data_IF_423222362340
#
_entry.id   IF_423222362340
#
_cell.length_a   1.000
_cell.length_b   1.000
_cell.length_c   1.000
_cell.angle_alpha   90.00
_cell.angle_beta   90.00
_cell.angle_gamma   90.00
#
_symmetry.space_group_name_H-M   'P 1'
#
loop_
_entity.id
_entity.type
_entity.pdbx_description
1 polymer ?
#
# COMPACT_ATOMS: atom_id res chain seq x y z
N UNK A 1 -9.84 11.42 2.73
CA UNK A 1 -9.13 10.43 2.62
C UNK A 1 -8.16 11.41 4.37
N UNK A 2 -8.44 9.97 5.14
CA UNK A 2 -7.70 10.05 6.46
C UNK A 2 -5.92 10.27 6.18
N UNK A 3 -6.22 11.62 6.72
CA UNK A 3 -4.50 12.37 7.19
C UNK A 3 -3.54 11.02 7.49
N UNK A 4 -3.67 10.11 8.20
CA UNK A 4 -2.86 8.96 8.86
C UNK A 4 -2.82 7.76 7.77
N UNK A 5 -3.58 7.94 6.64
CA UNK A 5 -3.30 7.13 5.45
C UNK A 5 -2.18 7.31 4.73
N UNK A 6 -1.98 8.16 4.22
CA UNK A 6 -0.74 9.13 3.10
C UNK A 6 0.69 8.81 3.75
N UNK A 7 0.91 9.19 5.15
CA UNK A 7 1.99 8.84 5.77
C UNK A 7 2.39 7.65 5.95
N UNK A 8 1.17 6.87 6.05
CA UNK A 8 1.78 4.79 6.32
C UNK A 8 1.46 4.74 4.73
N UNK A 9 1.43 5.36 3.62
CA UNK A 9 1.94 4.93 2.31
C UNK A 9 3.34 5.35 2.45
N UNK A 10 3.53 6.44 2.37
CA UNK A 10 5.05 6.36 2.24
C UNK A 10 6.09 5.88 3.20
N UNK A 11 5.65 5.09 4.09
CA UNK A 11 6.09 4.18 5.02
C UNK A 11 6.06 3.00 4.49
N UNK A 12 5.36 2.46 3.61
CA UNK A 12 5.27 1.26 3.60
C UNK A 12 6.08 1.21 1.68
N UNK A 13 5.86 2.66 0.98
CA UNK A 13 7.06 2.62 -0.10
C UNK A 13 8.41 2.95 0.00
N UNK A 14 8.95 3.08 1.63
CA UNK A 14 10.21 3.04 1.96
C UNK A 14 10.57 2.09 2.63
N UNK A 15 9.90 1.06 3.23
CA UNK A 15 10.28 -0.02 3.74
C UNK A 15 10.61 -1.24 2.27
N UNK A 16 9.76 -0.76 0.93
CA UNK A 16 9.72 -1.31 -0.41
C UNK A 16 11.48 -1.23 -0.70
N UNK A 17 11.34 -0.28 -0.75
CA UNK A 17 12.64 0.31 -1.27
C UNK A 17 14.16 -0.35 -0.19
N UNK A 18 13.70 0.29 1.13
CA UNK A 18 14.95 -0.46 1.75
C UNK A 18 15.58 -1.81 1.35
N UNK A 19 14.34 -2.63 1.16
CA UNK A 19 14.32 -4.23 0.68
C UNK A 19 14.89 -4.57 -0.53
N UNK A 20 14.45 -3.53 -1.26
CA UNK A 20 15.17 -3.41 -3.10
C UNK A 20 16.49 -3.08 -2.93
N UNK A 21 17.07 -1.87 -1.93
CA UNK A 21 18.72 -1.70 -1.89
C UNK A 21 19.45 -2.19 -1.59
N UNK A 22 18.95 -2.70 0.33
CA UNK A 22 19.76 -3.29 0.72
C UNK A 22 19.31 -4.60 1.57
N UNK A 23 18.34 -5.06 1.08
CA UNK A 23 17.91 -6.41 1.19
C UNK A 23 17.62 -6.96 3.02
N UNK A 24 18.04 -7.76 3.41
CA UNK A 24 18.01 -7.76 4.86
C UNK A 24 19.43 -7.16 5.59
N UNK A 25 20.08 -6.68 5.18
CA UNK A 25 21.34 -5.96 5.21
C UNK A 25 20.68 -4.64 6.62
N UNK A 26 19.41 -4.24 6.53
CA UNK A 26 18.81 -3.57 7.63
C UNK A 26 18.48 -3.70 8.69
N UNK A 27 18.94 -4.82 8.79
CA UNK A 27 18.85 -5.48 10.15
C UNK A 27 19.96 -5.39 11.29
N UNK A 28 21.13 -5.06 10.16
CA UNK A 28 22.18 -4.98 10.84
C UNK A 28 23.02 -3.49 11.44
N UNK A 29 21.87 -2.81 11.38
CA UNK A 29 22.27 -1.40 11.19
C UNK A 29 21.77 -1.03 12.77
N UNK A 30 23.04 0.28 13.23
CA UNK A 30 23.14 0.29 14.38
C UNK A 30 21.93 0.82 15.16
N UNK A 31 20.47 1.23 14.73
CA UNK A 31 19.51 1.79 15.49
C UNK A 31 18.44 0.69 15.48
N UNK A 32 18.43 -0.77 14.68
CA UNK A 32 17.81 -1.54 14.80
C UNK A 32 18.01 -2.95 15.37
N UNK A 33 16.88 -2.35 16.96
CA UNK A 33 16.78 -3.78 17.79
C UNK A 33 16.21 -4.90 17.45
N UNK A 34 16.25 -5.85 16.00
CA UNK A 34 15.44 -7.00 15.97
C UNK A 34 14.82 -7.21 16.93
N UNK A 35 15.08 -7.70 17.91
CA UNK A 35 14.62 -8.39 19.31
C UNK A 35 13.24 -7.38 19.80
N UNK A 36 13.79 -6.25 19.46
CA UNK A 36 11.96 -5.60 19.85
C UNK A 36 10.95 -5.31 18.79
N UNK A 37 12.10 -5.16 17.40
CA UNK A 37 10.97 -5.65 16.93
C UNK A 37 10.10 -7.12 16.90
N UNK A 38 10.50 -8.14 16.77
CA UNK A 38 9.95 -8.94 17.39
C UNK A 38 9.17 -9.42 18.45
N UNK A 39 9.27 -8.64 19.23
CA UNK A 39 8.47 -8.30 20.82
C UNK A 39 7.05 -7.56 20.07
N UNK A 40 7.06 -6.43 19.03
CA UNK A 40 5.92 -5.99 18.83
C UNK A 40 5.54 -6.64 17.31
N UNK A 41 6.27 -7.90 16.47
CA UNK A 41 5.64 -8.93 15.84
C UNK A 41 4.42 -9.71 16.92
N UNK A 42 5.08 -10.40 17.61
CA UNK A 42 4.70 -11.37 18.43
C UNK A 42 3.20 -10.52 19.12
N UNK A 43 3.38 -9.49 19.69
CA UNK A 43 2.23 -8.70 20.38
C UNK A 43 1.24 -8.83 19.27
N UNK A 44 1.47 -8.00 18.13
CA UNK A 44 0.75 -7.86 16.94
C UNK A 44 -0.27 -9.33 16.41
N UNK A 45 0.35 -10.08 16.85
CA UNK A 45 0.33 -11.91 15.68
C UNK A 45 -0.93 -12.02 17.34
N UNK A 46 -0.81 -11.58 18.39
CA UNK A 46 -1.71 -11.86 19.83
C UNK A 46 -2.75 -11.56 19.54
N UNK A 47 -3.03 -10.05 19.06
CA UNK A 47 -3.87 -8.85 18.96
C UNK A 47 -5.10 -9.42 17.48
N UNK A 48 -4.13 -9.88 16.34
CA UNK A 48 -5.13 -10.61 15.45
C UNK A 48 -4.11 -12.04 15.13
N UNK A 49 -4.85 -12.83 15.57
CA UNK A 49 -5.05 -14.50 15.38
C UNK A 49 -5.50 -14.61 14.59
N UNK A 50 -5.83 -14.16 13.33
CA UNK A 50 -6.62 -14.13 12.15
C UNK A 50 -5.75 -14.47 11.04
N UNK A 51 -4.67 -13.41 11.35
CA UNK A 51 -3.64 -12.77 10.05
C UNK A 51 -3.13 -14.15 9.21
N UNK A 52 -3.27 -14.85 8.34
CA UNK A 52 -2.82 -15.99 7.86
C UNK A 52 -1.26 -15.39 7.32
N UNK A 53 -0.27 -15.98 8.20
CA UNK A 53 0.99 -15.89 8.21
C UNK A 53 1.83 -14.79 9.00
N UNK A 54 3.53 -15.07 9.51
CA UNK A 54 4.13 -14.13 9.90
C UNK A 54 4.39 -12.67 8.82
N UNK A 55 4.08 -11.99 9.75
CA UNK A 55 4.37 -10.23 8.56
C UNK A 55 6.05 -10.63 8.97
N UNK A 56 6.96 -9.93 7.77
CA UNK A 56 7.75 -9.47 7.62
C UNK A 56 8.14 -8.50 8.79
N UNK A 57 9.89 -8.80 9.17
CA UNK A 57 10.04 -7.95 10.13
C UNK A 57 9.94 -6.20 10.26
N UNK A 58 10.33 -6.28 8.85
CA UNK A 58 10.43 -4.91 8.20
C UNK A 58 9.11 -4.01 8.55
N UNK A 59 8.21 -4.10 8.35
CA UNK A 59 6.87 -4.19 8.12
C UNK A 59 6.75 -3.26 10.27
N UNK A 60 7.54 -3.68 10.74
CA UNK A 60 7.67 -3.07 12.86
C UNK A 60 8.40 -1.87 12.52
N UNK A 61 9.16 -1.48 11.35
CA UNK A 61 10.14 -0.58 11.52
C UNK A 61 9.18 0.95 11.56
N UNK A 62 9.65 1.36 12.79
CA UNK A 62 9.11 3.01 12.91
C UNK A 62 9.30 3.82 12.02
N UNK A 63 8.72 4.92 11.70
CA UNK A 63 8.91 5.86 10.57
C UNK A 63 10.54 6.55 11.16
N UNK A 64 11.16 6.75 12.52
CA UNK A 64 12.34 7.51 12.62
C UNK A 64 13.51 6.55 12.51
N UNK A 65 13.12 4.82 12.06
CA UNK A 65 14.04 4.09 12.11
C UNK A 65 14.26 3.72 10.67
N UNK A 66 13.34 3.90 10.04
CA UNK A 66 13.41 4.22 8.43
C UNK A 66 14.28 5.50 7.74
N UNK A 67 13.78 6.46 8.31
CA UNK A 67 14.46 7.69 8.25
C UNK A 67 16.00 7.64 8.69
N UNK A 68 16.35 6.96 9.79
CA UNK A 68 17.72 6.61 10.08
C UNK A 68 18.83 5.65 9.33
N UNK A 69 18.19 4.73 8.54
CA UNK A 69 18.26 3.29 7.73
C UNK A 69 18.68 3.46 6.31
N UNK A 70 17.96 4.84 5.81
CA UNK A 70 18.17 5.56 4.67
C UNK A 70 19.44 6.84 4.59
N UNK A 71 19.49 7.64 5.87
CA UNK A 71 20.71 8.43 5.81
C UNK A 71 21.95 7.73 6.27
N UNK A 72 21.69 6.58 6.99
CA UNK A 72 23.30 6.09 7.18
C UNK A 72 23.87 5.50 6.30
N UNK A 73 22.70 4.80 5.31
CA UNK A 73 23.55 4.79 4.14
C UNK A 73 23.06 5.17 3.12
N UNK A 74 23.25 6.41 2.90
CA UNK A 74 22.24 7.79 1.95
C UNK A 74 22.99 7.32 0.39
N UNK A 75 24.10 6.49 0.40
CA UNK A 75 25.13 7.14 -0.98
C UNK A 75 24.62 5.56 -1.85
N UNK A 76 23.94 4.77 -0.84
CA UNK A 76 23.33 3.49 -1.80
C UNK A 76 21.51 4.30 -2.38
N UNK A 77 21.31 5.15 -1.39
CA UNK A 77 20.04 5.87 -1.83
C UNK A 77 19.54 7.13 -2.27
N UNK A 78 20.99 7.73 -2.67
CA UNK A 78 20.71 8.93 -3.51
C UNK A 78 20.24 8.89 -5.29
N UNK A 79 20.39 7.89 -5.44
CA UNK A 79 19.73 7.83 -7.08
C UNK A 79 18.08 7.66 -6.55
N UNK A 80 17.48 7.29 -5.42
CA UNK A 80 16.47 6.81 -5.49
C UNK A 80 15.71 8.36 -4.98
N UNK A 81 16.26 8.40 -4.23
CA UNK A 81 15.51 9.95 -3.21
C UNK A 81 16.34 11.61 -3.14
N UNK A 82 17.67 11.41 -4.38
CA UNK A 82 18.06 12.71 -4.70
C UNK A 82 18.79 13.27 -3.77
N UNK A 83 18.25 14.43 -3.07
CA UNK A 83 19.11 15.68 -2.32
C UNK A 83 18.89 14.94 -0.37
N UNK A 84 20.09 14.45 0.07
CA UNK A 84 19.98 14.05 1.49
C UNK A 84 19.26 15.06 2.37
N UNK A 85 19.47 16.68 2.39
CA UNK A 85 19.35 17.41 3.22
C UNK A 85 17.58 18.08 2.72
N UNK A 86 17.10 17.79 1.62
CA UNK A 86 15.74 18.03 1.08
C UNK A 86 15.27 16.85 1.93
N UNK A 87 15.62 15.63 1.60
CA UNK A 87 14.76 14.17 2.22
C UNK A 87 14.76 14.20 3.41
N UNK A 88 15.58 14.72 4.41
CA UNK A 88 15.98 14.81 6.13
C UNK A 88 15.19 15.33 5.96
N UNK A 89 14.69 16.70 5.85
CA UNK A 89 14.07 17.68 6.02
C UNK A 89 12.21 17.04 5.79
N UNK A 90 12.16 16.65 4.96
CA UNK A 90 10.68 16.27 4.53
C UNK A 90 10.47 15.09 5.71
N UNK A 91 11.00 14.40 5.62
CA UNK A 91 11.26 13.69 6.50
C UNK A 91 11.09 14.06 7.88
N UNK A 92 11.17 14.94 8.39
CA UNK A 92 11.12 16.05 9.82
C UNK A 92 9.63 16.81 9.66
N UNK A 93 9.59 17.21 8.74
CA UNK A 93 7.81 17.30 8.68
C UNK A 93 6.91 16.38 8.34
N UNK A 94 7.00 15.40 8.05
CA UNK A 94 6.22 14.20 7.55
C UNK A 94 6.03 13.87 8.81
N UNK A 95 7.23 13.60 10.07
CA UNK A 95 7.37 13.51 11.57
C UNK A 95 6.21 14.42 12.41
N UNK A 96 6.46 15.30 12.01
CA UNK A 96 5.64 16.41 12.80
C UNK A 96 4.08 16.06 12.68
N UNK A 97 3.61 15.92 11.44
CA UNK A 97 2.43 15.43 10.88
C UNK A 97 2.44 13.91 11.41
N UNK A 98 3.11 13.39 12.39
CA UNK A 98 3.19 11.69 12.68
C UNK A 98 2.60 11.71 14.49
N UNK A 99 2.88 12.70 15.03
CA UNK A 99 2.94 12.44 16.80
C UNK A 99 1.37 12.29 16.84
N UNK A 100 1.22 11.75 17.59
CA UNK A 100 -0.04 11.30 18.04
C UNK A 100 -0.99 12.25 19.21
N UNK A 101 -0.40 13.25 19.74
CA UNK A 101 -0.39 14.80 20.30
C UNK A 101 -1.20 15.31 19.57
N UNK A 102 -0.99 15.17 18.11
CA UNK A 102 -1.14 16.56 17.53
C UNK A 102 -2.20 16.20 16.17
N UNK A 103 -2.30 14.96 16.51
CA UNK A 103 -3.81 14.01 15.73
C UNK A 103 -4.95 13.71 16.54
N UNK A 104 -5.12 14.35 17.67
CA UNK A 104 -6.56 14.52 18.15
C UNK A 104 -7.26 15.35 17.09
N UNK A 105 -6.45 16.42 16.28
CA UNK A 105 -7.15 17.08 15.90
C UNK A 105 -7.04 16.94 13.95
N UNK A 106 -8.14 17.37 13.20
CA UNK A 106 -7.83 16.83 11.62
C UNK A 106 -6.74 17.83 11.35
N UNK A 107 -6.06 17.30 10.24
CA UNK A 107 -4.95 18.10 9.77
C UNK A 107 -5.75 19.86 9.11
N UNK A 108 -5.05 20.64 8.94
CA UNK A 108 -5.93 21.56 8.04
C UNK A 108 -5.43 21.63 6.64
N UNK A 109 -6.57 21.92 5.93
CA UNK A 109 -6.44 21.85 4.06
C UNK A 109 -4.64 22.13 3.56
N UNK A 110 -4.10 23.41 4.52
CA UNK A 110 -2.77 22.94 3.89
C UNK A 110 -1.86 22.39 4.32
N UNK A 111 -2.13 21.69 5.06
CA UNK A 111 -1.03 20.60 6.18
C UNK A 111 -1.57 19.76 5.28
N UNK A 112 -2.85 18.72 4.93
CA UNK A 112 -3.19 17.84 3.94
C UNK A 112 -2.02 18.09 2.72
N UNK A 113 -2.41 19.30 1.87
CA UNK A 113 -1.67 20.10 0.74
C UNK A 113 0.23 19.34 1.06
N UNK A 114 0.52 19.84 1.87
CA UNK A 114 1.57 19.60 1.98
C UNK A 114 2.06 18.26 2.50
N UNK A 115 1.52 17.54 2.83
CA UNK A 115 1.54 16.15 3.40
C UNK A 115 1.73 15.38 1.89
N UNK A 116 0.72 15.88 0.96
CA UNK A 116 0.41 15.13 -0.43
C UNK A 116 1.35 15.20 -1.12
N UNK A 117 1.85 16.64 -0.95
CA UNK A 117 3.01 17.31 -2.00
C UNK A 117 4.19 16.57 -2.14
N UNK A 118 4.68 16.21 -0.59
CA UNK A 118 5.94 15.45 -0.41
C UNK A 118 6.00 14.37 -0.69
N UNK A 119 4.66 14.06 0.11
CA UNK A 119 4.76 11.89 -0.03
C UNK A 119 4.53 11.72 -1.67
N UNK A 120 3.51 12.38 -2.71
CA UNK A 120 3.40 12.75 -3.97
C UNK A 120 5.17 12.17 -4.44
N UNK A 121 5.62 13.43 -4.01
CA UNK A 121 7.28 13.63 -4.57
C UNK A 121 8.42 12.39 -4.57
N UNK A 122 8.54 12.13 -3.30
CA UNK A 122 9.00 11.07 -2.66
C UNK A 122 8.46 10.00 -3.42
N UNK A 123 7.46 9.27 -3.89
CA UNK A 123 6.60 8.50 -4.66
C UNK A 123 7.39 8.36 -5.71
N UNK A 124 7.01 9.58 -6.59
CA UNK A 124 7.73 9.65 -7.92
C UNK A 124 9.10 9.36 -8.40
N UNK A 125 10.21 9.96 -7.50
CA UNK A 125 11.10 9.73 -7.45
C UNK A 125 11.75 8.36 -7.47
N UNK A 126 10.97 7.38 -6.55
CA UNK A 126 11.35 6.42 -6.11
C UNK A 126 10.92 5.20 -7.47
N UNK A 127 9.21 5.83 -7.73
CA UNK A 127 8.80 5.45 -9.14
C UNK A 127 10.03 5.47 -10.63
N UNK A 128 10.71 6.89 -10.58
CA UNK A 128 11.72 7.02 -11.43
C UNK A 128 13.14 6.15 -11.37
N UNK A 129 13.34 5.77 -10.10
CA UNK A 129 14.66 4.93 -10.03
C UNK A 129 14.18 3.80 -10.58
N UNK A 130 13.12 3.42 -9.87
CA UNK A 130 12.85 1.87 -10.25
C UNK A 130 12.68 1.63 -11.88
N UNK A 131 12.36 2.50 -12.72
CA UNK A 131 12.57 2.97 -14.18
C UNK A 131 13.61 2.73 -14.77
N UNK A 132 14.43 3.25 -13.93
CA UNK A 132 16.06 3.63 -14.19
C UNK A 132 17.29 2.40 -14.05
N UNK A 133 16.48 1.82 -13.30
CA UNK A 133 17.74 0.66 -12.77
C UNK A 133 16.57 -0.74 -13.36
N UNK A 134 15.98 -1.38 -13.57
CA UNK A 134 14.99 -2.06 -14.18
C UNK A 134 15.97 -2.75 -15.76
N UNK A 135 16.05 -3.83 -16.07
CA UNK A 135 16.36 -4.77 -17.23
C UNK A 135 15.17 -4.65 -17.97
N UNK A 136 13.82 -4.23 -17.50
CA UNK A 136 12.52 -4.08 -17.90
C UNK A 136 12.02 -2.58 -18.11
N UNK A 137 12.83 -1.76 -17.49
CA UNK A 137 12.42 -0.06 -17.40
C UNK A 137 11.04 -0.03 -17.13
N UNK A 138 10.78 0.40 -16.00
CA UNK A 138 9.10 0.37 -15.68
C UNK A 138 8.39 1.55 -16.10
N UNK A 139 8.04 1.28 -17.36
CA UNK A 139 7.20 2.16 -17.92
C UNK A 139 5.73 2.28 -17.64
N UNK A 140 5.58 1.80 -16.48
CA UNK A 140 4.10 1.32 -16.29
C UNK A 140 3.78 1.66 -14.68
N UNK A 141 2.47 2.07 -14.42
CA UNK A 141 2.14 2.26 -13.16
C UNK A 141 1.94 0.93 -12.04
N UNK A 142 2.43 1.20 -11.04
CA UNK A 142 2.63 0.29 -10.43
C UNK A 142 1.44 0.78 -9.12
N UNK A 143 1.08 -0.99 -8.01
CA UNK A 143 0.30 -0.46 -6.85
C UNK A 143 1.18 -0.20 -5.87
N UNK A 144 1.07 0.86 -5.46
CA UNK A 144 1.95 0.77 -3.68
C UNK A 144 1.21 0.51 -2.98
N UNK A 145 0.18 0.01 -2.45
CA UNK A 145 -0.76 -0.27 -1.46
C UNK A 145 -2.43 -0.53 -1.65
N UNK A 146 -2.72 -1.69 -1.40
CA UNK A 146 -4.34 -2.13 -1.03
C UNK A 146 -4.67 -2.23 0.13
N UNK A 147 -5.34 -1.92 1.70
CA UNK A 147 -5.92 -2.42 2.36
C UNK A 147 -7.38 -2.54 2.31
N UNK A 148 -7.81 -3.36 3.42
CA UNK A 148 -9.45 -3.55 3.42
C UNK A 148 -10.13 -2.21 4.22
N UNK A 149 -10.21 -1.29 4.10
CA UNK A 149 -10.82 -0.57 4.97
C UNK A 149 -11.68 -0.29 6.15
N UNK A 150 -12.58 -2.05 5.41
CA UNK A 150 -13.72 -1.97 6.64
C UNK A 150 -13.36 -2.88 7.47
N UNK A 151 -12.41 -3.88 7.26
CA UNK A 151 -11.53 -4.37 8.35
C UNK A 151 -10.43 -4.18 9.25
N UNK A 152 -9.93 -3.36 8.47
CA UNK A 152 -8.64 -3.23 9.21
C UNK A 152 -7.62 -3.80 8.46
N UNK A 153 -7.68 -4.79 7.72
CA UNK A 153 -7.14 -6.20 7.44
C UNK A 153 -5.89 -5.83 6.44
N UNK A 154 -4.60 -6.03 6.76
CA UNK A 154 -3.50 -5.76 5.85
C UNK A 154 -3.76 -7.12 4.67
N UNK A 155 -4.12 -6.17 3.57
CA UNK A 155 -3.95 -7.80 2.50
C UNK A 155 -2.61 -8.13 1.88
N UNK A 156 -3.04 -9.39 1.59
CA UNK A 156 -1.47 -10.34 0.87
C UNK A 156 -2.06 -10.52 -0.99
N UNK A 157 -1.50 -10.09 -1.65
CA UNK A 157 -1.92 -10.77 -3.33
C UNK A 157 -2.00 -12.30 -3.53
N UNK A 158 -2.71 -12.87 -4.06
CA UNK A 158 -3.00 -14.05 -3.96
C UNK A 158 -3.74 -14.72 -2.64
N UNK A 159 -3.82 -14.29 -1.66
CA UNK A 159 -4.12 -15.13 -0.14
C UNK A 159 -5.90 -15.11 -0.11
N UNK A 160 -6.38 -16.06 0.75
CA UNK A 160 -7.54 -15.26 1.22
C UNK A 160 -7.58 -14.49 2.50
N UNK A 161 -8.56 -13.36 2.77
CA UNK A 161 -9.05 -12.75 3.79
C UNK A 161 -9.81 -13.58 4.56
N UNK A 162 -9.22 -13.68 6.19
CA UNK A 162 -9.92 -14.21 7.34
C UNK A 162 -11.17 -13.70 7.37
N UNK A 163 -11.88 -12.64 6.78
CA UNK A 163 -13.16 -12.61 6.53
C UNK A 163 -13.59 -13.42 6.14
N UNK A 164 -14.94 -13.37 6.55
CA UNK A 164 -16.45 -14.44 6.10
C UNK A 164 -17.74 -13.19 5.65
N UNK A 165 -18.00 -13.30 4.49
CA UNK A 165 -18.88 -11.81 4.07
C UNK A 165 -20.14 -12.56 3.58
N UNK A 166 -21.01 -11.43 4.04
CA UNK A 166 -22.51 -12.05 3.42
C UNK A 166 -22.87 -11.29 2.57
N UNK A 167 -24.36 -11.71 1.81
CA UNK A 167 -25.13 -10.44 0.97
C UNK A 167 -25.72 -9.47 1.87
N UNK A 168 -25.68 -8.19 1.40
CA UNK A 168 -25.52 -6.95 2.35
C UNK A 168 -24.07 -6.32 2.94
N UNK A 169 -23.43 -6.73 2.87
CA UNK A 169 -21.95 -6.06 3.61
C UNK A 169 -21.17 -5.60 2.21
N UNK A 170 -20.36 -4.88 2.88
CA UNK A 170 -19.82 -3.62 2.04
C UNK A 170 -18.34 -3.51 2.72
N UNK A 171 -17.21 -3.90 1.26
CA UNK A 171 -15.78 -4.19 1.78
C UNK A 171 -15.54 -2.46 0.68
N UNK A 172 -14.92 -2.06 1.88
CA UNK A 172 -14.12 -0.73 0.73
C UNK A 172 -12.57 -0.96 1.13
N UNK A 173 -12.34 -0.74 -0.17
CA UNK A 173 -10.55 -1.21 -0.44
C UNK A 173 -10.44 0.31 -0.24
N UNK A 174 -9.31 0.72 0.19
CA UNK A 174 -7.91 1.63 -0.08
C UNK A 174 -6.94 1.27 -0.74
N UNK A 175 -6.69 1.90 -1.98
CA UNK A 175 -5.73 1.93 -3.05
C UNK A 175 -4.84 2.99 -3.18
N UNK A 176 -3.67 2.63 -3.46
CA UNK A 176 -2.48 3.88 -4.04
C UNK A 176 -1.45 3.38 -5.15
N UNK A 177 -1.42 3.57 -5.89
CA UNK A 177 -0.50 3.22 -7.07
C UNK A 177 0.58 4.61 -7.77
N UNK A 178 1.08 4.74 -8.26
CA UNK A 178 2.39 5.43 -8.80
C UNK A 178 2.66 5.05 -10.04
N UNK A 179 2.69 6.03 -11.17
CA UNK A 179 3.12 6.14 -12.09
C UNK A 179 4.61 7.02 -12.03
N UNK A 180 5.43 6.07 -12.75
CA UNK A 180 7.02 6.66 -13.01
C UNK A 180 7.09 8.31 -13.70
N UNK A 181 6.25 8.05 -15.05
CA UNK A 181 5.83 9.45 -15.71
C UNK A 181 4.82 9.95 -15.26
N UNK A 182 4.01 10.41 -14.18
CA UNK A 182 3.04 11.07 -13.38
C UNK A 182 1.68 10.73 -14.57
N UNK A 183 1.90 9.97 -15.72
CA UNK A 183 0.50 9.67 -16.03
C UNK A 183 -0.66 9.38 -15.51
N UNK A 184 -1.56 10.30 -15.91
CA UNK A 184 -3.40 9.61 -15.01
C UNK A 184 -3.39 7.97 -15.45
N UNK A 185 -3.84 7.41 -14.62
CA UNK A 185 -4.09 6.08 -14.67
C UNK A 185 -5.66 5.40 -13.75
N UNK A 186 -6.34 4.70 -14.05
CA UNK A 186 -7.55 4.28 -13.36
C UNK A 186 -7.79 3.03 -12.86
N UNK A 187 -8.56 2.90 -11.99
CA UNK A 187 -8.75 1.54 -10.82
C UNK A 187 -9.78 1.11 -11.50
N UNK A 188 -9.62 -0.19 -11.34
CA UNK A 188 -11.25 -1.07 -11.53
C UNK A 188 -11.06 -2.40 -10.29
N UNK A 189 -11.89 -2.33 -9.57
CA UNK A 189 -12.53 -3.38 -8.53
C UNK A 189 -13.54 -4.36 -9.79
N UNK A 190 -13.26 -5.70 -9.98
CA UNK A 190 -13.82 -6.73 -10.47
C UNK A 190 -14.15 -8.33 -9.27
N UNK A 191 -15.42 -8.28 -9.55
CA UNK A 191 -15.67 -9.60 -8.23
C UNK A 191 -16.35 -10.26 -8.81
N UNK A 192 -15.99 -12.10 -8.73
CA UNK A 192 -16.22 -13.09 -8.99
C UNK A 192 -17.83 -13.38 -8.90
N UNK A 193 -18.52 -13.13 -10.14
CA UNK A 193 -20.07 -13.69 -9.90
C UNK A 193 -20.42 -15.37 -10.10
N UNK A 194 -21.45 -15.74 -9.82
CA UNK A 194 -22.00 -17.47 -10.56
C UNK A 194 -21.71 -17.38 -11.95
N UNK A 195 -21.13 -18.49 -12.66
CA UNK A 195 -20.30 -18.71 -13.59
C UNK A 195 -19.34 -18.23 -13.84
N UNK A 196 -18.37 -17.71 -13.15
CA UNK A 196 -17.05 -17.72 -13.72
C UNK A 196 -16.82 -16.06 -14.41
N UNK A 197 -17.44 -15.26 -14.03
CA UNK A 197 -17.52 -14.41 -15.26
C UNK A 197 -17.02 -13.26 -13.53
N UNK A 198 -16.20 -12.28 -14.06
CA UNK A 198 -15.70 -10.75 -13.23
C UNK A 198 -16.18 -9.60 -13.60
N UNK A 199 -17.56 -8.87 -13.49
CA UNK A 199 -17.40 -7.76 -14.22
C UNK A 199 -17.00 -6.97 -13.15
N UNK A 200 -17.16 -5.66 -13.61
CA UNK A 200 -16.66 -4.36 -12.86
C UNK A 200 -17.36 -3.86 -12.07
N UNK A 201 -17.41 -3.74 -10.63
CA UNK A 201 -18.11 -3.61 -9.49
C UNK A 201 -18.12 -1.88 -9.23
N UNK A 202 -16.40 -1.76 -9.25
CA UNK A 202 -16.45 -0.28 -9.36
C UNK A 202 -15.47 0.53 -9.74
N UNK A 203 -15.21 1.58 -10.01
CA UNK A 203 -13.64 2.28 -10.49
C UNK A 203 -13.73 3.35 -10.18
N UNK A 204 -12.08 3.87 -10.42
CA UNK A 204 -12.07 5.58 -10.10
C UNK A 204 -10.74 5.52 -10.21
N UNK A 205 -10.56 7.20 -10.95
CA UNK A 205 -9.54 7.89 -10.93
C UNK A 205 -8.48 8.40 -9.86
N UNK A 206 -6.95 8.33 -9.98
CA UNK A 206 -6.37 8.80 -9.39
C UNK A 206 -5.23 8.11 -8.69
N UNK A 207 -4.51 8.78 -7.97
CA UNK A 207 -3.10 8.33 -7.49
C UNK A 207 -3.61 7.22 -5.80
N UNK A 208 -4.65 7.84 -5.22
CA UNK A 208 -5.09 7.34 -3.76
C UNK A 208 -6.88 7.26 -4.20
N UNK A 209 -7.38 6.33 -4.45
CA UNK A 209 -8.74 5.86 -4.36
C UNK A 209 -9.50 5.15 -3.80
N UNK A 210 -10.64 5.31 -3.14
CA UNK A 210 -11.74 4.20 -2.47
C UNK A 210 -12.38 3.68 -3.13
N UNK A 211 -12.13 2.19 -3.40
CA UNK A 211 -13.19 1.07 -4.39
C UNK A 211 -14.06 0.39 -3.39
N UNK A 212 -15.85 0.25 -3.51
CA UNK A 212 -16.37 -0.25 -2.82
C UNK A 212 -17.05 -1.47 -3.65
N UNK A 213 -17.46 -3.09 -2.91
CA UNK A 213 -17.97 -3.90 -3.34
C UNK A 213 -18.94 -3.96 -2.45
N UNK A 214 -20.47 -3.64 -3.07
CA UNK A 214 -21.44 -4.19 -2.39
C UNK A 214 -21.99 -5.73 -2.41
N UNK A 215 -21.91 -6.77 -1.41
CA UNK A 215 -21.76 -8.21 -1.24
C UNK A 215 -23.44 -8.14 -1.56
N UNK A 216 -23.50 -9.08 -2.70
CA UNK A 216 -25.05 -9.51 -3.50
C UNK A 216 -25.32 -11.30 -3.33
N UNK A 217 -26.09 -11.54 -3.39
CA UNK A 217 -26.39 -13.38 -3.44
C UNK A 217 -26.12 -14.08 -4.53
N UNK A 218 -25.64 -13.29 -5.69
CA UNK A 218 -25.14 -13.71 -6.77
C UNK A 218 -23.54 -13.87 -6.52
N UNK A 219 -23.02 -13.34 -5.42
CA UNK A 219 -21.69 -13.26 -4.75
C UNK A 219 -21.78 -14.49 -3.44
N UNK A 220 -22.40 -15.37 -3.34
CA UNK A 220 -22.32 -16.59 -2.48
C UNK A 220 -21.72 -17.59 -3.07
N UNK A 221 -20.19 -18.18 -2.43
CA UNK A 221 -19.53 -19.09 -3.00
C UNK A 221 -18.53 -18.80 -1.93
N UNK A 222 -17.65 -20.23 -1.96
CA UNK A 222 -16.60 -20.05 -1.06
C UNK A 222 -15.24 -19.51 -2.23
N UNK A 223 -14.22 -18.91 -1.65
CA UNK A 223 -13.10 -18.46 -2.23
C UNK A 223 -13.78 -17.44 -3.57
N UNK A 224 -14.56 -16.62 -3.12
CA UNK A 224 -14.67 -15.61 -4.19
C UNK A 224 -13.77 -14.70 -4.48
N UNK A 225 -14.07 -14.40 -5.71
CA UNK A 225 -12.30 -13.80 -6.08
C UNK A 225 -13.00 -12.10 -6.77
N UNK A 226 -12.15 -11.36 -5.52
CA UNK A 226 -12.13 -10.07 -6.41
C UNK A 226 -10.67 -9.17 -6.27
N UNK A 227 -10.66 -8.92 -7.81
CA UNK A 227 -9.46 -8.57 -8.27
C UNK A 227 -9.44 -6.80 -8.37
N UNK A 228 -8.40 -6.00 -8.12
CA UNK A 228 -8.38 -4.89 -7.82
C UNK A 228 -6.99 -4.71 -9.40
N UNK A 229 -7.80 -4.06 -10.21
CA UNK A 229 -6.61 -3.50 -12.03
C UNK A 229 -6.31 -2.10 -11.75
N UNK A 230 -4.97 -2.04 -11.95
CA UNK A 230 -4.59 -0.68 -12.57
C UNK A 230 -4.26 -0.39 -13.51
N UNK A 231 -5.13 0.66 -14.22
CA UNK A 231 -4.97 0.68 -15.75
C UNK A 231 -4.36 2.04 -16.31
N UNK A 232 -2.92 2.14 -16.75
CA UNK A 232 -2.31 3.66 -17.19
C UNK A 232 -3.19 3.87 -18.35
N UNK A 233 -2.94 5.59 -18.84
CA UNK A 233 -3.58 6.29 -19.53
C UNK A 233 -2.14 5.75 -21.42
N UNK A 234 -1.49 5.00 -20.95
CA UNK A 234 -0.57 5.00 -22.12
C UNK A 234 -1.26 3.87 -23.09
N UNK A 235 -0.76 4.16 -24.15
CA UNK A 235 -0.75 2.86 -25.72
C UNK A 235 -0.53 1.62 -25.25
N UNK A 236 0.25 1.40 -24.30
CA UNK A 236 0.84 0.28 -24.08
C UNK A 236 0.55 -0.16 -22.43
N UNK A 237 0.41 -1.46 -22.53
CA UNK A 237 0.07 -1.95 -20.73
C UNK A 237 1.00 -3.08 -20.38
N UNK A 238 1.45 -3.40 -19.41
CA UNK A 238 2.75 -4.59 -18.93
C UNK A 238 1.36 -5.87 -19.32
N UNK A 239 0.78 -5.83 -19.08
CA UNK A 239 -0.16 -7.00 -19.26
C UNK A 239 -1.21 -7.14 -19.77
N UNK A 240 -0.65 -6.06 -21.12
CA UNK A 240 -1.47 -6.37 -22.48
C UNK A 240 -3.11 -5.47 -22.31
N UNK A 241 -3.62 -5.10 -21.11
CA UNK A 241 -4.79 -4.76 -20.64
C UNK A 241 -4.99 -3.89 -19.74
N UNK A 242 -3.89 -4.12 -18.67
CA UNK A 242 -3.89 -3.85 -17.72
C UNK A 242 -2.17 -3.43 -17.32
N UNK A 243 -1.83 -2.70 -16.09
CA UNK A 243 -0.52 -2.39 -15.92
C UNK A 243 -0.03 -3.25 -14.47
N UNK A 244 -1.00 -3.57 -13.31
CA UNK A 244 -0.58 -4.07 -12.35
C UNK A 244 -2.08 -4.49 -11.74
N UNK A 245 -1.75 -5.61 -11.02
CA UNK A 245 -3.40 -6.03 -9.91
C UNK A 245 -3.17 -6.58 -8.91
N UNK A 246 -4.28 -6.50 -8.64
CA UNK A 246 -3.98 -7.46 -6.84
C UNK A 246 -5.34 -7.74 -6.84
N UNK A 247 -5.29 -9.30 -5.89
CA UNK A 247 -6.11 -10.28 -6.01
C UNK A 247 -6.39 -10.75 -4.30
N UNK A 248 -7.58 -10.65 -3.99
CA UNK A 248 -8.01 -11.72 -2.63
C UNK A 248 -8.95 -12.13 -3.03
N UNK A 249 -9.31 -12.95 -1.95
CA UNK A 249 -10.45 -14.09 -2.08
C UNK A 249 -11.11 -13.99 -0.78
N UNK A 250 -12.47 -13.87 -0.78
CA UNK A 250 -12.98 -14.12 0.34
C UNK A 250 -14.16 -15.02 0.20
N UNK A 251 -14.58 -15.87 1.78
CA UNK A 251 -15.90 -17.01 1.73
C UNK A 251 -17.19 -15.82 1.74
N UNK A 252 -18.02 -16.09 0.91
CA UNK A 252 -18.95 -15.00 0.73
C UNK A 252 -20.35 -16.62 1.45
N UNK A 253 -20.91 -16.21 2.74
CA UNK A 253 -21.71 -17.17 3.07
C UNK A 253 -22.93 -16.70 2.75
N UNK A 254 -24.12 -17.43 2.42
CA UNK A 254 -25.99 -17.03 2.35
C UNK A 254 -26.22 -16.40 3.88
N UNK A 255 -27.50 -15.54 3.55
CA UNK A 255 -28.03 -15.23 4.84
C UNK A 255 -28.23 -15.97 5.44
N UNK A 256 -28.64 -15.62 7.29
CA UNK A 256 -28.82 -16.45 8.07
C UNK A 256 -30.52 -16.00 7.91
N UNK A 257 -31.06 -17.18 8.41
CA UNK A 257 -32.23 -17.46 8.36
C UNK A 257 -32.73 -16.86 9.98
#
# INVERSE_FOLDING_TARGET
MRDVDVINIIETVLRNLIQEVINDEWQNQPQINTADLEKKRRSDSRKRPERIGEAPLIEFLEFSQLKGIIVHEWQRFEDALGNQEAFELDMTRLHGFRNPKMHSRELLVYEEDLVNGITGRMRAQIAKYRSEQGPDMNYYPTIDRIIDATFAETLTDGLKSSVTLRPGDKVTFRCSATDPNGRPFRWELRVSKAAGQQPTVDEADGNDVELTWEVQDEHVKDGNSASIKLIGSGNYHRNGFYDDSFHIYYDVHPPKH
#
